data_IF_752149202686
#
_entry.id   IF_752149202686
#
_cell.length_a   1.000
_cell.length_b   1.000
_cell.length_c   1.000
_cell.angle_alpha   90.00
_cell.angle_beta   90.00
_cell.angle_gamma   90.00
#
_symmetry.space_group_name_H-M   'P 1'
#
loop_
_entity.id
_entity.type
_entity.pdbx_description
1 polymer ?
#
# COMPACT_ATOMS: atom_id res chain seq x y z
N UNK A 1 -4.45 19.73 3.41
CA UNK A 1 -4.02 20.43 4.62
C UNK A 1 -3.25 19.40 5.65
N UNK A 2 -2.12 19.69 6.09
CA UNK A 2 -2.30 18.47 7.28
C UNK A 2 -2.17 19.07 8.85
N UNK A 3 -2.87 17.99 9.23
CA UNK A 3 -3.68 17.98 10.62
C UNK A 3 -2.62 17.50 11.46
N UNK A 4 -2.27 17.91 12.68
CA UNK A 4 -1.42 17.08 13.67
C UNK A 4 -2.05 17.11 15.18
N UNK A 5 -2.12 16.03 15.55
CA UNK A 5 -2.99 15.74 16.83
C UNK A 5 -3.48 14.49 16.88
N UNK A 6 -4.15 14.37 18.18
CA UNK A 6 -4.92 12.57 18.23
C UNK A 6 -6.23 12.63 18.27
N UNK A 7 -6.66 11.50 17.21
CA UNK A 7 -8.10 11.73 17.01
C UNK A 7 -8.81 10.21 17.59
N UNK A 8 -9.95 10.09 17.71
CA UNK A 8 -10.74 9.26 18.09
C UNK A 8 -10.22 8.01 17.38
N UNK A 9 -10.66 7.98 15.80
CA UNK A 9 -10.17 7.42 14.80
C UNK A 9 -9.27 6.40 14.75
N UNK A 10 -8.01 6.99 15.58
CA UNK A 10 -6.89 6.11 15.44
C UNK A 10 -6.74 5.36 16.63
N UNK A 11 -7.75 5.33 17.81
CA UNK A 11 -8.03 4.42 18.58
C UNK A 11 -8.40 2.86 18.13
N UNK A 12 -9.86 3.64 17.10
CA UNK A 12 -10.79 2.87 16.81
C UNK A 12 -10.12 1.68 15.94
N UNK A 13 -9.39 2.12 14.94
CA UNK A 13 -9.21 1.32 13.52
C UNK A 13 -7.78 0.89 13.81
N UNK A 14 -6.51 1.09 14.87
CA UNK A 14 -5.11 1.11 15.12
C UNK A 14 -4.57 1.13 13.53
N UNK A 15 -4.60 2.41 13.62
CA UNK A 15 -3.56 3.70 12.65
C UNK A 15 -3.19 4.84 13.28
N UNK A 16 -2.17 5.37 12.79
CA UNK A 16 -1.43 6.69 13.26
C UNK A 16 -1.62 7.75 12.28
N UNK A 17 -1.98 7.35 11.12
CA UNK A 17 -2.52 8.73 10.24
C UNK A 17 -3.63 8.21 8.84
N UNK A 18 -4.20 9.38 8.54
CA UNK A 18 -5.13 8.94 7.27
C UNK A 18 -5.31 10.42 6.41
N UNK A 19 -5.54 9.97 5.25
CA UNK A 19 -6.36 11.11 4.78
C UNK A 19 -7.98 11.12 3.89
N UNK A 20 -8.53 12.43 4.60
CA UNK A 20 -9.98 12.60 4.41
C UNK A 20 -10.09 13.92 3.79
N UNK A 21 -10.46 13.84 2.26
CA UNK A 21 -11.37 15.05 1.99
C UNK A 21 -10.62 16.18 1.67
N UNK A 22 -9.16 15.89 1.45
CA UNK A 22 -8.33 17.21 1.13
C UNK A 22 -7.57 17.18 2.23
N UNK A 23 -6.89 16.48 3.26
CA UNK A 23 -6.26 16.93 4.41
C UNK A 23 -5.94 15.29 5.24
N UNK A 24 -4.05 15.59 5.50
CA UNK A 24 -3.93 14.47 5.99
C UNK A 24 -4.07 14.53 7.30
N UNK A 25 -4.09 13.70 8.21
CA UNK A 25 -4.41 13.78 9.50
C UNK A 25 -3.22 12.82 10.23
N UNK A 26 -2.34 13.39 10.82
CA UNK A 26 -1.47 12.69 11.48
C UNK A 26 -1.33 12.15 13.03
N UNK A 27 -0.85 11.13 14.06
CA UNK A 27 -1.00 11.18 15.55
C UNK A 27 0.19 11.82 15.63
N UNK A 28 0.30 12.73 17.17
CA UNK A 28 1.05 13.41 17.48
C UNK A 28 1.78 12.18 18.44
N UNK A 29 1.83 11.02 18.48
CA UNK A 29 2.07 10.30 19.02
C UNK A 29 2.87 9.23 17.99
N UNK A 30 3.95 8.75 18.29
CA UNK A 30 4.54 8.56 16.46
C UNK A 30 5.78 8.08 17.79
N UNK A 31 6.24 6.55 16.88
CA UNK A 31 7.43 5.17 17.32
C UNK A 31 8.57 6.01 16.86
N UNK A 32 8.74 6.80 15.75
CA UNK A 32 9.78 7.12 15.62
C UNK A 32 9.56 9.10 14.17
N UNK A 33 10.74 9.25 13.81
CA UNK A 33 10.57 10.31 12.65
C UNK A 33 10.47 10.10 11.38
N UNK A 34 11.03 8.64 11.05
CA UNK A 34 10.72 8.04 9.87
C UNK A 34 9.45 7.45 9.41
N UNK A 35 9.01 6.87 11.10
CA UNK A 35 7.19 6.71 10.92
C UNK A 35 6.73 7.73 10.70
N UNK A 36 6.63 8.96 11.12
CA UNK A 36 5.99 9.79 10.83
C UNK A 36 6.00 10.58 9.54
N UNK A 37 7.11 10.51 8.86
CA UNK A 37 7.53 10.51 7.53
C UNK A 37 6.63 9.67 6.46
N UNK A 38 6.87 8.60 7.24
CA UNK A 38 6.40 7.58 5.86
C UNK A 38 4.83 7.36 5.78
N UNK A 39 4.10 7.83 7.07
CA UNK A 39 2.97 8.22 7.14
C UNK A 39 2.21 9.11 6.70
N UNK A 40 2.74 10.35 6.55
CA UNK A 40 2.78 11.18 5.67
C UNK A 40 2.74 11.20 4.39
N UNK A 41 3.87 10.48 3.95
CA UNK A 41 3.98 10.09 2.00
C UNK A 41 3.15 9.01 1.69
N UNK A 42 2.78 8.23 2.86
CA UNK A 42 1.54 7.09 2.12
C UNK A 42 0.29 7.97 2.43
N UNK A 43 0.54 8.93 2.94
CA UNK A 43 -1.29 9.50 3.09
C UNK A 43 -1.41 10.65 1.77
N UNK A 44 -0.30 11.37 1.79
CA UNK A 44 0.22 12.18 0.15
C UNK A 44 -0.54 10.98 -0.85
N UNK A 45 -0.06 9.94 -1.10
CA UNK A 45 0.05 9.26 -2.06
C UNK A 45 -1.69 8.87 -2.22
N UNK A 46 -2.30 8.67 -1.40
CA UNK A 46 -3.79 8.52 -1.21
C UNK A 46 -4.51 9.72 -1.74
N UNK A 47 -3.69 10.84 -1.81
CA UNK A 47 -4.34 12.00 -2.06
C UNK A 47 -4.32 12.40 -3.81
N UNK A 48 -3.14 11.90 -4.00
CA UNK A 48 -2.81 12.00 -5.15
C UNK A 48 -3.46 10.71 -5.98
N UNK A 49 -3.60 10.04 -5.67
CA UNK A 49 -4.26 8.78 -6.11
C UNK A 49 -5.29 9.15 -6.88
N UNK A 50 -6.47 10.10 -6.25
CA UNK A 50 -7.75 10.77 -6.44
C UNK A 50 -7.57 11.74 -7.93
N UNK A 51 -6.93 12.63 -8.15
CA UNK A 51 -6.74 12.84 -9.44
C UNK A 51 -5.64 12.56 -10.77
N UNK A 52 -5.17 11.41 -10.20
CA UNK A 52 -4.06 10.46 -11.08
C UNK A 52 -4.74 9.00 -11.50
N UNK A 53 -5.96 8.80 -10.75
CA UNK A 53 -6.91 7.60 -11.34
C UNK A 53 -6.53 7.22 -12.86
N UNK A 54 -7.16 8.27 -13.71
CA UNK A 54 -7.22 7.67 -15.06
C UNK A 54 -5.79 7.25 -15.25
N UNK A 55 -5.03 7.71 -15.28
CA UNK A 55 -3.66 7.83 -15.32
C UNK A 55 -2.80 6.30 -14.76
N UNK A 56 -2.86 6.40 -13.92
CA UNK A 56 -2.85 4.76 -12.87
C UNK A 56 -3.46 3.66 -13.30
N UNK A 57 -4.95 3.87 -13.30
CA UNK A 57 -5.95 2.52 -13.70
C UNK A 57 -6.18 2.21 -15.21
N UNK A 58 -5.95 3.33 -16.04
CA UNK A 58 -7.32 2.91 -17.26
C UNK A 58 -6.37 1.59 -18.23
N UNK A 59 -5.36 1.52 -17.69
CA UNK A 59 -4.77 0.48 -19.09
C UNK A 59 -4.58 -1.16 -17.69
N UNK A 60 -5.30 -0.96 -17.09
CA UNK A 60 -5.47 -1.87 -15.78
C UNK A 60 -4.41 -2.60 -15.58
N UNK A 61 -2.91 -2.19 -16.00
CA UNK A 61 -1.37 -3.04 -16.04
C UNK A 61 -1.32 -3.01 -14.22
N UNK A 62 -1.22 -2.06 -13.63
CA UNK A 62 -1.47 -1.91 -11.87
C UNK A 62 -2.12 -3.08 -11.33
N UNK A 63 -3.68 -3.00 -11.91
CA UNK A 63 -4.31 -3.87 -11.44
C UNK A 63 -3.81 -5.27 -11.80
N UNK A 64 -3.45 -5.66 -12.69
CA UNK A 64 -3.38 -6.84 -13.11
C UNK A 64 -2.21 -7.29 -12.54
N UNK A 65 -1.25 -6.00 -12.38
CA UNK A 65 -0.07 -7.02 -11.27
C UNK A 65 -0.28 -7.25 -9.93
N UNK A 66 -1.33 -6.66 -9.87
CA UNK A 66 -1.98 -6.56 -8.06
C UNK A 66 -2.68 -7.72 -7.90
N UNK A 67 -3.62 -8.19 -8.69
CA UNK A 67 -4.30 -9.33 -8.70
C UNK A 67 -3.41 -10.59 -8.99
N UNK A 68 -2.67 -10.71 -9.63
CA UNK A 68 -1.76 -11.93 -10.18
C UNK A 68 -0.50 -11.90 -8.46
N UNK A 69 -0.05 -11.02 -7.85
CA UNK A 69 0.06 -10.86 -6.84
C UNK A 69 -0.79 -11.86 -5.50
N UNK A 70 -2.04 -11.01 -5.62
CA UNK A 70 -3.09 -11.82 -4.70
C UNK A 70 -3.29 -13.14 -4.94
N UNK A 71 -3.25 -13.62 -5.93
CA UNK A 71 -3.63 -15.40 -6.07
C UNK A 71 -2.65 -15.83 -5.81
N UNK A 72 -1.06 -15.15 -5.76
CA UNK A 72 -0.01 -16.12 -5.53
C UNK A 72 0.24 -16.18 -4.26
N UNK A 73 -0.71 -15.03 -3.98
CA UNK A 73 -0.31 -14.81 -1.61
C UNK A 73 -1.36 -16.63 -1.40
N UNK A 74 -2.88 -16.51 -1.78
CA UNK A 74 -3.57 -17.54 -1.77
C UNK A 74 -2.96 -18.19 -1.74
N UNK A 75 -2.42 -19.09 -3.15
CA UNK A 75 -1.50 -20.39 -3.29
C UNK A 75 -0.69 -20.76 -2.07
N UNK A 76 0.38 -19.47 -2.08
CA UNK A 76 1.10 -19.75 -0.61
C UNK A 76 0.50 -20.13 0.60
N UNK A 77 -0.21 -19.54 0.91
CA UNK A 77 -1.41 -19.67 2.26
C UNK A 77 -2.17 -21.49 2.24
N UNK A 78 -2.42 -21.51 1.12
CA UNK A 78 -3.51 -22.74 0.79
C UNK A 78 -2.44 -23.87 0.86
N UNK A 79 -1.26 -23.80 0.35
CA UNK A 79 0.55 -24.89 0.53
C UNK A 79 0.25 -24.79 2.08
N UNK A 80 0.43 -23.75 2.58
CA UNK A 80 0.43 -24.24 4.32
C UNK A 80 -0.45 -24.22 5.27
N UNK A 81 -1.63 -24.51 4.50
CA UNK A 81 -3.01 -25.05 5.28
C UNK A 81 -3.66 -23.94 5.55
N UNK A 82 -3.73 -22.61 4.97
CA UNK A 82 -4.53 -21.25 5.93
C UNK A 82 -5.43 -21.54 4.82
N UNK A 83 -6.52 -21.72 4.78
CA UNK A 83 -7.83 -21.86 3.83
C UNK A 83 -8.68 -20.27 3.84
N UNK A 84 -8.52 -20.08 2.92
CA UNK A 84 -9.74 -18.79 2.72
C UNK A 84 -10.29 -18.75 1.37
N UNK A 85 -11.40 -18.37 1.20
CA UNK A 85 -11.83 -18.69 -0.08
C UNK A 85 -11.27 -17.36 -1.15
N UNK A 86 -11.36 -18.21 -2.36
CA UNK A 86 -10.45 -17.22 -3.53
C UNK A 86 -11.35 -15.04 -3.79
N UNK A 87 -12.73 -15.40 -3.42
CA UNK A 87 -13.32 -13.88 -3.54
C UNK A 87 -12.16 -13.10 -2.87
N UNK A 88 -11.80 -13.30 -2.01
CA UNK A 88 -11.23 -12.57 -1.12
C UNK A 88 -10.12 -12.16 -1.96
N UNK A 89 -9.26 -13.08 -2.74
CA UNK A 89 -7.97 -12.33 -3.14
C UNK A 89 -8.23 -11.97 -4.97
N UNK A 90 -9.31 -11.53 -5.22
CA UNK A 90 -9.88 -10.75 -6.68
C UNK A 90 -10.73 -9.58 -6.27
N UNK A 91 -10.97 -9.46 -5.25
CA UNK A 91 -12.02 -8.13 -4.59
C UNK A 91 -10.52 -7.14 -4.24
N UNK A 92 -10.76 -6.17 -5.30
CA UNK A 92 -9.73 -4.89 -4.96
C UNK A 92 -9.75 -4.00 -4.05
N UNK A 93 -11.05 -3.98 -3.94
CA UNK A 93 -11.37 -3.04 -3.09
C UNK A 93 -10.63 -3.07 -1.51
N UNK A 94 -10.87 -1.97 -0.45
CA UNK A 94 -10.87 -2.36 0.99
C UNK A 94 -11.93 -2.82 1.38
N UNK A 95 -11.81 -4.38 2.36
CA UNK A 95 -12.46 -5.09 2.60
C UNK A 95 -12.02 -5.58 4.04
N UNK A 96 -12.52 -4.92 4.88
CA UNK A 96 -12.40 -5.16 6.54
C UNK A 96 -12.02 -6.49 6.69
N UNK A 97 -12.92 -7.62 6.61
CA UNK A 97 -12.66 -8.81 6.76
C UNK A 97 -11.80 -9.28 5.91
N UNK A 98 -11.42 -9.03 5.30
CA UNK A 98 -10.45 -9.68 4.85
C UNK A 98 -8.91 -9.01 4.86
N UNK A 99 -8.50 -7.71 5.73
CA UNK A 99 -7.74 -7.05 5.95
C UNK A 99 -7.52 -7.59 7.60
N UNK A 100 -8.93 -7.98 8.07
CA UNK A 100 -8.74 -8.51 9.57
C UNK A 100 -8.63 -9.95 9.38
N UNK A 101 -8.53 -10.91 8.61
CA UNK A 101 -7.96 -12.07 8.22
C UNK A 101 -6.67 -12.21 7.95
N UNK A 102 -6.07 -11.19 7.08
CA UNK A 102 -4.20 -10.93 7.09
C UNK A 102 -4.08 -10.40 8.18
N UNK A 103 -4.20 -9.40 9.09
CA UNK A 103 -3.76 -8.95 10.40
C UNK A 103 -3.75 -10.21 11.67
N UNK A 104 -4.94 -10.22 11.82
CA UNK A 104 -5.40 -11.25 12.74
C UNK A 104 -5.89 -12.39 13.13
N UNK A 105 -5.75 -13.34 11.68
CA UNK A 105 -5.97 -14.98 11.73
C UNK A 105 -3.89 -14.74 11.05
N UNK A 106 -3.37 -14.48 10.25
CA UNK A 106 -1.94 -14.80 9.56
C UNK A 106 -1.07 -14.20 10.72
N UNK A 107 -1.19 -13.02 11.04
CA UNK A 107 -0.34 -11.89 12.10
C UNK A 107 0.90 -11.13 11.05
N UNK A 108 0.63 -9.87 11.85
CA UNK A 108 1.75 -9.09 9.94
C UNK A 108 3.06 -9.69 10.02
N UNK A 109 3.97 -10.40 11.46
CA UNK A 109 5.27 -11.33 11.50
C UNK A 109 5.09 -12.03 10.30
N UNK A 110 4.01 -12.85 10.44
CA UNK A 110 4.29 -14.01 9.40
C UNK A 110 3.94 -14.51 7.82
N UNK A 111 2.74 -12.82 8.06
CA UNK A 111 2.47 -12.45 6.81
C UNK A 111 3.82 -11.71 5.88
N UNK A 112 4.10 -11.06 6.79
CA UNK A 112 5.68 -10.05 6.36
C UNK A 112 6.91 -11.09 5.52
N UNK A 113 7.30 -12.21 5.96
CA UNK A 113 8.09 -13.32 5.59
C UNK A 113 7.02 -14.11 4.02
N UNK A 114 5.74 -14.06 4.32
CA UNK A 114 5.32 -14.98 3.00
C UNK A 114 5.24 -13.75 1.72
N UNK A 115 5.31 -12.35 2.19
CA UNK A 115 4.80 -11.42 1.17
C UNK A 115 6.50 -11.14 0.62
N UNK A 116 7.03 -11.58 1.19
CA UNK A 116 8.58 -10.84 0.73
C UNK A 116 9.00 -11.62 -0.70
N UNK A 117 9.61 -10.34 -1.37
CA UNK A 117 9.34 -10.73 -2.71
C UNK A 117 7.95 -10.52 -3.13
N UNK A 118 6.89 -10.55 -3.35
CA UNK A 118 5.99 -10.72 -3.40
C UNK A 118 4.59 -8.88 -2.80
N UNK A 119 4.87 -8.38 -2.08
CA UNK A 119 4.68 -7.75 -1.91
C UNK A 119 5.70 -6.20 -1.18
N UNK A 120 5.75 -4.98 -1.44
CA UNK A 120 6.87 -4.15 -0.33
C UNK A 120 6.31 -4.33 1.07
N UNK A 121 4.89 -4.65 1.63
CA UNK A 121 4.87 -4.44 2.89
C UNK A 121 3.28 -5.56 2.74
N UNK A 122 2.59 -6.01 3.95
CA UNK A 122 1.51 -7.06 4.12
C UNK A 122 0.18 -5.65 4.06
N UNK A 123 0.42 -4.72 4.52
CA UNK A 123 -0.19 -3.22 3.82
C UNK A 123 -0.60 -3.13 2.25
N UNK A 124 0.37 -3.67 1.32
CA UNK A 124 0.20 -3.45 0.00
C UNK A 124 -0.76 -4.82 -0.79
N UNK A 125 -1.17 -5.51 0.38
CA UNK A 125 -1.90 -6.71 0.00
C UNK A 125 -3.41 -6.52 0.36
N UNK A 126 -3.83 -5.87 1.31
CA UNK A 126 -4.94 -5.43 1.25
C UNK A 126 -6.47 -4.73 0.97
N UNK A 127 -5.61 -3.48 -0.12
CA UNK A 127 -6.48 -3.33 -1.02
C UNK A 127 -5.31 -2.55 -2.37
N UNK A 128 -6.13 -2.50 -3.63
CA UNK A 128 -5.54 -2.00 -5.03
C UNK A 128 -5.07 -0.51 -4.24
N UNK A 129 -5.07 0.35 -3.73
CA UNK A 129 -4.95 1.83 -3.37
C UNK A 129 -4.24 1.42 -2.27
N UNK A 130 -3.75 0.45 -1.51
CA UNK A 130 -2.81 0.35 -0.65
C UNK A 130 -1.55 0.10 -1.27
N UNK A 131 -2.10 -0.89 -2.37
CA UNK A 131 -0.94 -1.39 -2.65
C UNK A 131 -0.11 0.23 -3.81
N UNK A 132 -0.91 0.88 -4.67
CA UNK A 132 -0.13 2.13 -4.92
C UNK A 132 0.44 2.60 -3.95
N UNK A 133 -0.24 3.47 -2.66
CA UNK A 133 0.08 3.88 -1.54
C UNK A 133 1.71 3.63 -1.46
N UNK A 134 1.79 2.52 -0.48
CA UNK A 134 2.88 1.70 -0.14
C UNK A 134 3.97 1.71 -1.44
N UNK A 135 4.15 1.40 -2.88
CA UNK A 135 4.74 1.64 -3.46
C UNK A 135 5.24 2.81 -4.00
N UNK A 136 4.63 4.09 -3.76
CA UNK A 136 4.59 5.23 -3.60
C UNK A 136 5.53 5.47 -2.69
N UNK A 137 5.40 5.55 -1.42
CA UNK A 137 5.75 5.74 -0.19
C UNK A 137 7.46 5.03 -0.57
N UNK A 138 7.33 3.71 -0.40
CA UNK A 138 8.82 2.96 -0.92
C UNK A 138 9.64 3.98 -2.00
N UNK A 139 9.45 4.18 -3.16
CA UNK A 139 9.74 5.11 -4.12
C UNK A 139 10.26 6.62 -3.65
N UNK A 140 9.41 6.96 -2.65
CA UNK A 140 9.77 8.42 -2.32
C UNK A 140 11.12 8.42 -1.13
N UNK A 141 10.97 7.16 -0.36
CA UNK A 141 11.78 7.34 0.95
C UNK A 141 12.92 6.88 0.59
N UNK A 142 12.88 6.01 0.01
CA UNK A 142 14.29 5.25 -0.94
C UNK A 142 15.03 5.91 -2.08
N UNK A 143 15.75 6.67 -2.05
CA UNK A 143 16.11 7.29 -3.52
C UNK A 143 17.02 6.38 -4.05
N UNK A 144 17.96 5.66 -3.16
CA UNK A 144 18.96 4.26 -3.63
C UNK A 144 18.61 3.23 -4.21
N UNK A 145 16.72 2.95 -3.63
CA UNK A 145 16.67 1.41 -3.13
C UNK A 145 15.98 0.83 -4.42
N UNK A 146 15.05 1.68 -5.31
CA UNK A 146 14.06 0.95 -5.96
C UNK A 146 13.72 0.02 -7.23
N UNK A 147 15.39 -0.12 -6.90
CA UNK A 147 15.58 -1.89 -8.01
C UNK A 147 14.70 -3.07 -7.28
N UNK A 148 14.55 -3.15 -5.83
CA UNK A 148 13.42 -3.63 -4.84
C UNK A 148 12.09 -3.68 -5.59
N UNK A 149 11.73 -2.30 -5.35
CA UNK A 149 10.18 -2.35 -6.09
C UNK A 149 10.22 -2.75 -7.42
N UNK A 150 10.55 -2.06 -8.46
CA UNK A 150 11.41 -1.94 -10.39
C UNK A 150 10.57 -4.09 -10.17
N UNK A 151 11.68 -4.53 -9.21
CA UNK A 151 12.05 -5.59 -9.53
C UNK A 151 10.68 -6.74 -9.38
N UNK A 152 9.94 -6.65 -7.97
CA UNK A 152 8.75 -7.09 -7.42
C UNK A 152 7.65 -6.46 -7.68
N UNK A 153 7.47 -5.59 -8.70
CA UNK A 153 6.14 -4.80 -8.87
C UNK A 153 6.85 -3.85 -9.86
N UNK A 154 6.97 -4.22 -11.10
CA UNK A 154 7.54 -3.64 -12.54
C UNK A 154 6.21 -2.05 -13.34
N UNK A 155 5.11 -2.59 -13.02
CA UNK A 155 4.44 -1.85 -13.74
C UNK A 155 3.59 -0.93 -12.74
N UNK A 156 3.49 -1.30 -11.29
CA UNK A 156 3.57 -0.11 -10.40
C UNK A 156 4.72 0.92 -10.40
N UNK A 157 5.93 0.04 -10.31
CA UNK A 157 7.63 1.26 -10.36
C UNK A 157 7.10 2.08 -11.98
N UNK A 158 6.77 1.49 -13.00
CA UNK A 158 6.89 2.19 -13.96
C UNK A 158 6.08 3.31 -14.12
N UNK A 159 4.70 3.13 -13.32
CA UNK A 159 3.59 4.21 -13.49
C UNK A 159 3.85 5.44 -12.52
N UNK A 160 4.48 4.88 -11.28
CA UNK A 160 5.06 6.08 -10.20
C UNK A 160 6.01 6.63 -10.92
N UNK A 161 7.15 5.91 -12.14
CA UNK A 161 8.37 7.04 -12.30
C UNK A 161 8.26 7.50 -13.51
N UNK A 162 6.84 7.62 -14.06
CA UNK A 162 6.25 8.19 -15.43
C UNK A 162 5.69 9.54 -15.08
N UNK A 163 4.84 9.43 -13.60
CA UNK A 163 4.29 10.44 -13.09
C UNK A 163 4.77 11.31 -12.68
N UNK A 164 5.95 10.87 -11.79
CA UNK A 164 6.53 11.77 -10.66
C UNK A 164 8.38 11.63 -11.10
N UNK A 165 8.72 10.93 -11.90
CA UNK A 165 10.50 11.40 -11.77
C UNK A 165 10.61 12.79 -12.16
N UNK A 166 11.70 13.13 -11.41
CA UNK A 166 12.26 14.31 -11.59
C UNK A 166 12.68 14.63 -13.44
N UNK A 167 12.81 13.44 -13.88
CA UNK A 167 13.31 13.26 -15.28
C UNK A 167 12.38 13.48 -16.33
N UNK A 168 11.46 13.59 -15.49
CA UNK A 168 9.59 13.80 -16.78
C UNK A 168 9.42 14.94 -16.05
N UNK A 169 9.99 15.97 -15.12
CA UNK A 169 9.37 17.35 -15.04
C UNK A 169 9.90 18.01 -15.52
N UNK A 170 9.58 18.98 -16.59
CA UNK A 170 10.56 20.11 -17.15
C UNK A 170 10.26 21.18 -16.68
N UNK A 171 11.77 21.75 -15.68
CA UNK A 171 11.61 22.80 -14.83
C UNK A 171 12.46 23.45 -15.85
#
# INVERSE_FOLDING_TARGET
MLVVGQFDEFEENDFNAFYDSGAIYVSNIQDDVDDMVDDIVHEYAHSLEEPYGMQLYSDNKIKNEFLNKRRYLHNLLWKMDIKAPKSFFVDVDYNKEFDEFLYKKIGYDKLNEICRGLFISPYAATSLREYYATGFTDFFMYRNGHEYLKNISPELYKKIFELYSEDNLDF
#
